data_IF_086332755909
#
_entry.id   IF_086332755909
#
_cell.length_a   1.000
_cell.length_b   1.000
_cell.length_c   1.000
_cell.angle_alpha   90.00
_cell.angle_beta   90.00
_cell.angle_gamma   90.00
#
_symmetry.space_group_name_H-M   'P 1'
#
loop_
_entity.id
_entity.type
_entity.pdbx_description
1 polymer ?
#
# COMPACT_ATOMS: atom_id res chain seq x y z
N UNK A 1 -16.03 5.30 -17.03
CA UNK A 1 -13.79 5.26 -17.01
C UNK A 1 -13.84 4.99 -18.35
N UNK A 2 -12.90 6.20 -18.95
CA UNK A 2 -11.87 6.15 -20.13
C UNK A 2 -11.28 4.74 -20.28
N UNK A 3 -11.33 4.30 -21.88
CA UNK A 3 -10.25 2.83 -21.95
C UNK A 3 -8.85 3.27 -21.36
N UNK A 4 -7.88 4.26 -21.19
CA UNK A 4 -6.93 4.77 -20.56
C UNK A 4 -6.81 4.49 -19.44
N UNK A 5 -8.38 5.07 -18.62
CA UNK A 5 -8.15 4.74 -17.20
C UNK A 5 -8.41 3.89 -16.59
N UNK A 6 -8.69 2.70 -17.69
CA UNK A 6 -8.93 1.52 -17.30
C UNK A 6 -7.49 0.53 -17.57
N UNK A 7 -7.10 0.87 -18.32
CA UNK A 7 -5.73 0.60 -18.54
C UNK A 7 -4.77 0.88 -17.52
N UNK A 8 -4.47 1.83 -16.73
CA UNK A 8 -4.06 2.28 -16.33
C UNK A 8 -4.23 1.82 -14.63
N UNK A 9 -5.67 1.56 -14.45
CA UNK A 9 -6.36 0.86 -13.16
C UNK A 9 -5.75 -0.84 -13.28
N UNK A 10 -6.02 -1.34 -14.35
CA UNK A 10 -5.77 -2.59 -14.64
C UNK A 10 -3.82 -2.96 -14.42
N UNK A 11 -3.38 -2.03 -14.81
CA UNK A 11 -1.48 -1.99 -14.70
C UNK A 11 -1.01 -2.02 -13.40
N UNK A 12 -1.91 -0.76 -12.58
CA UNK A 12 -1.69 -0.82 -11.14
C UNK A 12 -2.17 -1.92 -10.74
N UNK A 13 -3.38 -2.03 -10.75
CA UNK A 13 -3.72 -3.64 -10.01
C UNK A 13 -2.87 -4.90 -10.28
N UNK A 14 -2.48 -4.78 -11.30
CA UNK A 14 -1.25 -5.89 -11.49
C UNK A 14 0.13 -5.96 -10.58
N UNK A 15 0.45 -4.58 -11.18
CA UNK A 15 1.57 -4.04 -9.76
C UNK A 15 1.40 -4.27 -8.67
N UNK A 16 0.38 -3.66 -8.22
CA UNK A 16 0.35 -3.73 -6.83
C UNK A 16 0.15 -4.96 -6.06
N UNK A 17 -0.97 -5.94 -7.38
CA UNK A 17 -0.98 -7.91 -6.64
C UNK A 17 0.14 -8.34 -6.05
N UNK A 18 1.17 -8.41 -7.14
CA UNK A 18 2.72 -8.89 -7.91
C UNK A 18 3.63 -8.41 -6.65
N UNK A 19 3.48 -7.21 -5.97
CA UNK A 19 3.89 -6.83 -4.70
C UNK A 19 3.71 -7.01 -3.42
N UNK A 20 2.38 -7.14 -3.38
CA UNK A 20 2.09 -7.64 -2.05
C UNK A 20 1.48 -8.57 -1.90
N UNK A 21 1.43 -9.56 -2.86
CA UNK A 21 0.85 -11.04 -2.70
C UNK A 21 -0.25 -11.41 -1.80
N UNK A 22 -0.16 -12.13 -0.99
CA UNK A 22 -0.85 -12.51 0.55
C UNK A 22 -0.45 -11.49 1.64
N UNK A 23 0.57 -10.79 1.56
CA UNK A 23 0.97 -10.12 3.03
C UNK A 23 0.05 -9.60 3.61
N UNK A 24 0.02 -9.29 4.60
CA UNK A 24 -0.78 -8.58 5.47
C UNK A 24 0.02 -7.46 7.06
N UNK A 25 -0.91 -6.48 6.91
CA UNK A 25 -0.51 -5.42 7.61
C UNK A 25 -0.50 -4.04 7.35
N UNK A 26 -0.28 -2.89 7.67
CA UNK A 26 -0.69 -1.66 7.12
C UNK A 26 0.63 -0.82 6.31
N UNK A 27 0.16 -0.51 5.19
CA UNK A 27 1.33 0.00 4.33
C UNK A 27 0.76 1.63 3.94
N UNK A 28 1.71 2.29 3.97
CA UNK A 28 1.39 4.03 3.82
C UNK A 28 1.19 4.20 2.63
N UNK A 29 0.15 4.98 2.53
CA UNK A 29 -0.60 5.64 1.07
C UNK A 29 0.58 5.84 0.04
N UNK A 30 1.34 6.44 0.63
CA UNK A 30 2.79 7.08 -0.50
C UNK A 30 3.27 5.43 -0.78
N UNK A 31 3.28 4.47 -0.04
CA UNK A 31 4.39 3.23 -0.62
C UNK A 31 3.38 2.75 -1.99
N UNK A 32 1.68 2.68 -1.42
CA UNK A 32 1.14 2.10 -2.37
C UNK A 32 1.57 2.63 -3.99
N UNK A 33 1.50 4.16 -3.72
CA UNK A 33 1.35 4.39 -4.96
C UNK A 33 3.02 4.47 -5.37
N UNK A 34 3.97 4.39 -5.13
CA UNK A 34 5.49 4.14 -5.47
C UNK A 34 5.32 2.23 -6.14
N UNK A 35 4.81 1.62 -5.44
CA UNK A 35 4.76 0.06 -5.38
C UNK A 35 3.57 0.35 -6.95
N UNK A 36 2.77 1.11 -7.61
CA UNK A 36 1.89 0.86 -8.69
C UNK A 36 2.39 1.54 -9.44
N UNK A 37 3.57 1.81 -9.42
CA UNK A 37 5.19 2.22 -10.48
C UNK A 37 4.83 3.81 -10.55
N UNK A 38 4.17 4.90 -10.01
CA UNK A 38 4.17 6.07 -9.81
C UNK A 38 5.58 6.83 -9.08
N UNK A 39 5.75 7.84 -9.30
CA UNK A 39 7.09 8.38 -8.59
C UNK A 39 6.64 9.33 -7.61
N UNK A 40 5.24 9.65 -8.17
CA UNK A 40 4.66 10.41 -6.48
C UNK A 40 3.34 10.82 -6.56
N UNK A 41 2.50 10.80 -5.92
CA UNK A 41 1.39 11.25 -5.37
C UNK A 41 1.03 12.62 -6.38
N UNK A 42 -0.11 12.48 -6.93
CA UNK A 42 -1.58 13.41 -7.87
C UNK A 42 -2.94 13.11 -7.21
N UNK A 43 -3.55 13.71 -7.35
CA UNK A 43 -5.27 13.58 -7.18
C UNK A 43 -5.93 12.05 -7.96
N UNK A 44 -5.18 12.19 -9.07
CA UNK A 44 -5.37 11.11 -9.68
C UNK A 44 -4.82 9.78 -9.87
N UNK A 45 -3.67 9.73 -9.34
CA UNK A 45 -3.01 8.32 -9.03
C UNK A 45 -3.31 8.47 -7.62
N UNK A 46 -3.92 8.85 -6.59
CA UNK A 46 -4.09 8.58 -5.63
C UNK A 46 -5.36 8.10 -5.84
N UNK A 47 -6.26 8.26 -6.47
CA UNK A 47 -7.44 7.90 -6.49
C UNK A 47 -7.31 6.80 -7.25
N UNK A 48 -6.85 6.34 -8.32
CA UNK A 48 -6.45 5.12 -8.75
C UNK A 48 -5.98 3.65 -8.18
N UNK A 49 -4.79 4.57 -7.65
CA UNK A 49 -4.19 3.53 -6.54
C UNK A 49 -5.39 3.09 -5.13
N UNK A 50 -6.27 3.89 -4.82
CA UNK A 50 -7.21 3.57 -3.75
C UNK A 50 -8.54 2.64 -4.15
N UNK A 51 -8.37 2.79 -5.68
CA UNK A 51 -9.45 1.63 -6.68
C UNK A 51 -8.86 0.26 -6.48
N UNK A 52 -7.69 0.64 -6.82
CA UNK A 52 -6.69 -0.61 -6.87
C UNK A 52 -6.48 -1.47 -5.19
N UNK A 53 -6.10 -0.71 -4.62
CA UNK A 53 -6.17 -1.53 -3.37
C UNK A 53 -7.70 -1.84 -2.87
N UNK A 54 -8.67 -1.52 -2.86
CA UNK A 54 -9.85 -1.56 -2.29
C UNK A 54 -10.33 -3.38 -3.30
N UNK A 55 -9.78 -2.87 -4.50
CA UNK A 55 -9.98 -4.80 -5.13
C UNK A 55 -9.10 -5.38 -4.33
N UNK A 56 -8.22 -5.13 -4.41
CA UNK A 56 -7.38 -6.54 -3.64
C UNK A 56 -7.31 -6.63 -2.14
N UNK A 57 -8.65 -5.98 -1.66
CA UNK A 57 -8.82 -6.41 -0.03
C UNK A 57 -8.29 -5.40 0.76
N UNK A 58 -7.59 -4.20 0.25
CA UNK A 58 -7.08 -3.42 1.30
C UNK A 58 -7.69 -2.61 1.66
N UNK A 59 -8.10 -1.93 3.22
CA UNK A 59 -9.00 -1.01 3.70
C UNK A 59 -8.39 0.57 3.70
N UNK A 60 -8.67 1.52 3.45
CA UNK A 60 -8.07 2.52 3.90
C UNK A 60 -8.52 3.74 4.78
N UNK A 61 -7.43 4.54 5.72
CA UNK A 61 -7.93 4.64 6.67
C UNK A 61 -6.64 5.50 7.13
N UNK A 62 -6.97 6.36 7.85
CA UNK A 62 -5.47 7.56 8.94
C UNK A 62 -4.84 6.09 9.74
N UNK A 63 -3.92 5.66 10.33
CA UNK A 63 -3.45 4.93 10.96
C UNK A 63 -2.05 5.12 11.61
N UNK A 64 -1.48 5.03 12.69
CA UNK A 64 -0.24 5.32 13.54
C UNK A 64 0.44 4.22 13.55
N UNK A 65 1.74 4.87 12.63
CA UNK A 65 3.24 4.06 12.19
C UNK A 65 3.92 4.93 13.55
N UNK A 66 4.39 4.08 14.80
CA UNK A 66 5.33 4.85 15.58
C UNK A 66 4.33 5.66 16.22
N UNK A 67 3.92 6.37 16.38
CA UNK A 67 3.17 7.16 16.76
C UNK A 67 2.64 8.63 15.99
N UNK A 68 3.14 8.24 14.80
CA UNK A 68 2.84 9.53 13.88
C UNK A 68 1.67 9.46 12.78
N UNK A 69 0.75 9.90 12.86
CA UNK A 69 -1.08 9.34 12.47
C UNK A 69 -0.27 9.41 10.54
N UNK A 70 -0.39 8.59 9.95
CA UNK A 70 -0.47 8.95 8.59
C UNK A 70 -1.43 8.46 7.70
N UNK A 71 -1.68 8.44 6.42
CA UNK A 71 -2.94 8.33 5.70
C UNK A 71 -2.19 6.65 5.88
N UNK A 72 -3.27 5.53 5.23
CA UNK A 72 -2.73 3.84 4.91
C UNK A 72 -3.59 3.43 4.54
N UNK A 73 -3.22 2.34 4.26
CA UNK A 73 -4.32 0.96 3.94
C UNK A 73 -3.82 -0.29 4.96
N UNK A 74 -4.65 -0.89 4.90
CA UNK A 74 -4.31 -2.27 6.22
C UNK A 74 -5.61 -3.45 5.72
N UNK A 75 -4.66 -4.29 5.61
CA UNK A 75 -5.25 -5.90 5.24
C UNK A 75 -4.82 -6.85 6.10
N UNK A 76 -6.26 -8.26 6.80
CA UNK A 76 -5.43 -8.84 7.73
C UNK A 76 -6.13 -8.76 8.91
N UNK A 77 -6.27 -9.54 9.92
CA UNK A 77 -6.75 -9.56 10.76
C UNK A 77 -6.49 -8.37 11.91
N UNK A 78 -7.13 -8.19 12.79
CA UNK A 78 -6.99 -7.27 13.89
C UNK A 78 -5.13 -6.93 14.64
N UNK A 79 -5.25 -7.98 14.90
CA UNK A 79 -3.35 -8.38 15.01
C UNK A 79 -2.80 -8.37 13.61
N UNK A 80 -2.83 -8.21 12.61
CA UNK A 80 -2.31 -8.48 11.42
C UNK A 80 -1.71 -7.05 10.73
N UNK A 81 -2.91 -6.18 11.08
CA UNK A 81 -2.93 -5.07 10.56
C UNK A 81 -1.94 -4.21 11.36
N UNK A 82 -1.25 -4.67 12.47
CA UNK A 82 -0.35 -3.40 13.22
C UNK A 82 0.98 -4.12 12.87
N UNK A 83 1.31 -4.90 11.81
CA UNK A 83 2.45 -5.08 11.27
C UNK A 83 2.48 -3.88 10.41
N UNK A 84 3.79 -3.22 10.57
CA UNK A 84 4.39 -2.02 9.40
C UNK A 84 5.11 -2.74 8.45
N UNK A 85 4.66 -2.26 7.22
CA UNK A 85 4.90 -2.76 5.66
C UNK A 85 5.84 -1.35 5.58
N UNK A 86 7.49 -1.61 5.22
CA UNK A 86 8.55 -1.05 4.32
C UNK A 86 8.38 -0.94 3.01
N UNK A 87 8.54 -0.15 2.31
CA UNK A 87 8.92 -0.85 1.36
C UNK A 87 10.37 -0.07 0.66
N UNK A 88 11.12 -1.13 0.56
CA UNK A 88 12.73 -1.01 -0.20
C UNK A 88 13.11 -1.41 -1.78
N UNK A 89 13.91 -0.55 -2.36
CA UNK A 89 14.44 -1.12 -3.29
C UNK A 89 15.46 -1.87 -3.61
N UNK A 90 15.92 -2.78 -3.89
CA UNK A 90 16.66 -3.98 -4.42
C UNK A 90 17.57 -3.41 -4.78
N UNK A 91 18.94 -4.27 -4.39
CA UNK A 91 19.56 -4.74 -5.72
C UNK A 91 19.44 -4.58 -7.29
N UNK A 92 18.60 -5.59 -7.41
CA UNK A 92 17.89 -4.95 -8.92
C UNK A 92 17.07 -4.07 -9.39
N UNK A 93 16.85 -3.47 -8.36
CA UNK A 93 16.30 -1.54 -8.49
C UNK A 93 14.60 -1.96 -8.71
N UNK A 94 14.19 -3.22 -8.28
CA UNK A 94 13.07 -3.55 -7.98
C UNK A 94 12.63 -3.05 -6.47
N UNK A 95 11.45 -2.67 -6.85
CA UNK A 95 10.98 -2.67 -5.15
C UNK A 95 10.26 -3.59 -4.73
N UNK A 96 10.44 -3.84 -2.92
CA UNK A 96 9.84 -4.96 -2.28
C UNK A 96 9.60 -4.57 -1.35
N UNK A 97 8.48 -5.19 -0.58
CA UNK A 97 7.60 -4.86 0.29
C UNK A 97 7.89 -6.18 1.86
N UNK A 98 8.33 -5.05 2.83
CA UNK A 98 8.98 -5.92 4.13
C UNK A 98 8.43 -5.69 5.29
N UNK A 99 7.67 -6.73 5.93
CA UNK A 99 7.29 -6.68 7.12
C UNK A 99 8.24 -6.56 8.15
N UNK A 100 8.39 -5.33 8.42
CA UNK A 100 9.61 -4.75 9.78
C UNK A 100 8.99 -5.41 10.97
N UNK A 101 8.17 -4.94 11.71
CA UNK A 101 7.72 -5.20 12.84
C UNK A 101 5.93 -4.92 13.46
N UNK A 102 6.09 -5.05 14.73
CA UNK A 102 4.40 -4.68 15.19
C UNK A 102 5.13 -3.49 15.56
N UNK A 103 3.50 -2.80 15.21
CA UNK A 103 3.52 -1.03 15.47
C UNK A 103 3.34 -1.34 17.33
N UNK A 104 4.70 -0.58 17.96
CA UNK A 104 4.44 -0.31 19.57
C UNK A 104 3.79 0.66 20.06
N UNK A 105 3.53 1.92 19.21
CA UNK A 105 2.46 2.64 19.27
C UNK A 105 0.88 2.10 19.65
N UNK A 106 0.47 0.94 19.08
CA UNK A 106 -0.82 0.36 19.30
C UNK A 106 -1.22 0.20 20.33
N UNK A 107 -0.31 -0.20 21.26
CA UNK A 107 -0.21 -0.56 23.16
C UNK A 107 -0.78 0.56 23.25
N UNK A 108 -2.26 0.09 24.16
CA UNK A 108 -2.07 1.18 25.26
C UNK A 108 -1.65 1.40 26.38
#
# INVERSE_FOLDING_TARGET
MAPADLDDFLTATARLCGALGEIHGKLRVTDAISLAGYDGPSFHRTRLVARAMRELGWDRGRLYFNGVLLYAYARGSFLEREVILDVERGDDGQLVVLARSLDKQAKP
#
